data_IF_230454138471
#
_entry.id   IF_230454138471
#
_cell.length_a   1.000
_cell.length_b   1.000
_cell.length_c   1.000
_cell.angle_alpha   90.00
_cell.angle_beta   90.00
_cell.angle_gamma   90.00
#
_symmetry.space_group_name_H-M   'P 1'
#
loop_
_entity.id
_entity.type
_entity.pdbx_description
1 polymer ?
#
# COMPACT_ATOMS: atom_id res chain seq x y z
N UNK A 1 -6.55 9.85 13.85
CA UNK A 1 -5.70 9.27 13.68
C UNK A 1 -4.91 8.85 12.06
N UNK A 2 -5.87 8.32 11.75
CA UNK A 2 -5.93 8.08 9.96
C UNK A 2 -5.63 9.17 9.57
N UNK A 3 -6.31 10.43 9.19
CA UNK A 3 -5.95 11.77 8.66
C UNK A 3 -4.69 12.54 8.98
N UNK A 4 -4.35 12.36 10.35
CA UNK A 4 -3.41 12.68 11.32
C UNK A 4 -1.85 11.82 11.09
N UNK A 5 -2.04 10.60 10.25
CA UNK A 5 -1.38 9.84 9.30
C UNK A 5 -1.14 10.27 7.62
N UNK A 6 -1.66 11.40 7.33
CA UNK A 6 -1.77 11.66 5.84
C UNK A 6 -2.54 11.11 4.62
N UNK A 7 -3.29 9.93 5.55
CA UNK A 7 -4.15 9.61 4.73
C UNK A 7 -5.55 10.51 4.49
N UNK A 8 -5.79 10.95 3.18
CA UNK A 8 -7.12 11.25 2.71
C UNK A 8 -8.79 10.52 2.38
N UNK A 9 -7.99 9.16 2.14
CA UNK A 9 -8.94 7.90 2.23
C UNK A 9 -8.90 6.92 2.65
N UNK A 10 -9.60 5.81 2.90
CA UNK A 10 -9.29 4.45 3.52
C UNK A 10 -10.23 3.75 2.74
N UNK A 11 -10.41 2.11 3.00
CA UNK A 11 -11.60 1.23 2.41
C UNK A 11 -11.77 0.46 3.25
N UNK A 12 -12.89 0.31 3.39
CA UNK A 12 -13.74 -0.27 4.56
C UNK A 12 -13.50 -1.94 3.63
N UNK A 13 -12.69 -2.78 4.71
CA UNK A 13 -12.59 -3.91 4.13
C UNK A 13 -13.30 -5.39 4.43
N UNK A 14 -14.31 -5.81 3.56
CA UNK A 14 -15.29 -6.99 3.62
C UNK A 14 -16.00 -6.88 5.05
N UNK A 15 -16.72 -5.97 5.48
CA UNK A 15 -17.66 -5.51 6.46
C UNK A 15 -18.39 -4.34 6.12
N UNK A 16 -19.36 -4.01 7.24
CA UNK A 16 -20.26 -2.51 7.13
C UNK A 16 -19.80 -1.92 8.33
N UNK A 17 -19.44 -0.82 8.48
CA UNK A 17 -19.02 -0.20 10.09
C UNK A 17 -20.29 0.73 10.82
N UNK A 18 -19.95 0.50 11.84
CA UNK A 18 -20.96 1.22 12.42
C UNK A 18 -21.68 3.03 12.20
N UNK A 19 -22.17 3.99 11.78
CA UNK A 19 -23.00 4.83 11.31
C UNK A 19 -21.97 5.93 11.82
N UNK A 20 -21.99 5.88 13.30
CA UNK A 20 -20.78 6.90 13.53
C UNK A 20 -19.56 6.97 12.59
N UNK A 21 -18.75 5.93 12.37
CA UNK A 21 -17.78 5.58 11.20
C UNK A 21 -17.66 6.65 10.11
N UNK A 22 -18.92 6.29 9.57
CA UNK A 22 -19.23 7.36 8.11
C UNK A 22 -19.62 8.81 8.48
N UNK A 23 -20.35 8.98 9.14
CA UNK A 23 -20.51 10.39 9.89
C UNK A 23 -18.97 11.14 10.29
N UNK A 24 -18.25 10.43 10.71
CA UNK A 24 -16.83 11.05 10.86
C UNK A 24 -16.02 11.02 9.72
N UNK A 25 -16.08 10.50 8.64
CA UNK A 25 -15.40 10.06 7.71
C UNK A 25 -15.89 11.46 7.15
N UNK A 26 -17.33 11.96 6.71
CA UNK A 26 -17.77 13.15 6.20
C UNK A 26 -17.59 14.16 6.83
N UNK A 27 -17.64 14.65 8.28
CA UNK A 27 -16.98 15.71 8.95
C UNK A 27 -15.36 15.91 8.80
N UNK A 28 -14.49 14.85 8.74
CA UNK A 28 -13.37 14.56 8.25
C UNK A 28 -12.67 14.95 7.10
N UNK A 29 -13.42 14.87 6.41
CA UNK A 29 -13.12 14.78 4.99
C UNK A 29 -12.28 13.26 4.41
N UNK A 30 -12.64 12.45 4.88
CA UNK A 30 -12.17 11.24 4.46
C UNK A 30 -12.65 10.39 3.45
N UNK A 31 -12.08 10.15 2.15
CA UNK A 31 -12.78 9.40 1.09
C UNK A 31 -13.06 7.89 1.67
N UNK A 32 -14.08 7.11 1.08
CA UNK A 32 -14.17 5.83 1.63
C UNK A 32 -14.63 5.28 0.10
N UNK A 33 -13.48 3.57 0.17
CA UNK A 33 -14.20 2.63 -0.89
C UNK A 33 -14.50 1.54 0.07
N UNK A 34 -15.92 1.26 -0.12
CA UNK A 34 -16.68 0.05 0.47
C UNK A 34 -16.77 -1.04 -0.27
N UNK A 35 -16.16 -2.21 0.62
CA UNK A 35 -16.42 -3.32 0.08
C UNK A 35 -17.77 -3.99 -0.05
N UNK A 36 -18.18 -5.13 -0.13
CA UNK A 36 -19.16 -6.15 0.13
C UNK A 36 -18.37 -7.10 0.64
N UNK A 37 -19.13 -7.67 2.03
CA UNK A 37 -18.77 -8.57 2.44
C UNK A 37 -18.31 -9.60 1.94
N UNK A 38 -18.45 -9.89 0.56
CA UNK A 38 -18.05 -11.35 -0.20
C UNK A 38 -16.59 -11.02 -0.20
N UNK A 39 -15.71 -12.18 0.27
CA UNK A 39 -14.57 -12.11 0.09
C UNK A 39 -14.02 -13.61 0.14
N UNK A 40 -12.72 -13.52 -1.09
CA UNK A 40 -12.45 -14.97 -1.19
C UNK A 40 -13.47 -15.65 -2.22
N UNK A 41 -12.52 -16.66 -3.03
CA UNK A 41 -13.75 -17.72 -3.89
C UNK A 41 -14.10 -19.09 -2.72
N UNK A 42 -15.37 -18.40 -2.59
CA UNK A 42 -16.82 -19.74 -1.76
C UNK A 42 -17.56 -20.07 -2.82
N UNK A 43 -17.53 -21.39 -2.87
CA UNK A 43 -18.38 -22.12 -3.71
C UNK A 43 -19.90 -21.32 -3.09
N UNK A 44 -20.71 -21.49 -3.40
CA UNK A 44 -22.04 -20.33 -2.78
C UNK A 44 -23.16 -21.11 -4.00
N UNK A 45 -24.35 -21.38 -3.44
CA UNK A 45 -25.65 -21.91 -4.12
C UNK A 45 -26.26 -20.71 -4.65
N UNK A 46 -27.22 -20.21 -6.06
CA UNK A 46 -27.97 -19.20 -6.34
C UNK A 46 -28.92 -18.53 -5.44
N UNK A 47 -29.59 -19.13 -4.54
CA UNK A 47 -30.51 -19.00 -3.52
C UNK A 47 -29.88 -17.61 -2.46
N UNK A 48 -27.97 -18.43 -2.03
CA UNK A 48 -27.39 -17.37 -1.26
C UNK A 48 -26.81 -15.93 -2.18
N UNK A 49 -26.56 -16.22 -3.40
CA UNK A 49 -26.03 -15.18 -4.18
C UNK A 49 -27.25 -14.24 -4.15
N UNK A 50 -28.67 -14.21 -4.52
CA UNK A 50 -29.27 -13.68 -4.78
C UNK A 50 -29.70 -12.89 -3.43
N UNK A 51 -29.69 -13.93 -2.38
CA UNK A 51 -30.27 -13.09 -0.97
C UNK A 51 -28.46 -12.38 -0.45
N UNK A 52 -27.70 -12.61 -0.90
CA UNK A 52 -26.17 -11.80 -0.55
C UNK A 52 -26.56 -10.23 -1.75
N UNK A 53 -26.86 -10.66 -2.50
CA UNK A 53 -27.17 -9.04 -3.36
C UNK A 53 -27.92 -8.10 -2.99
N UNK A 54 -29.28 -8.73 -2.51
CA UNK A 54 -30.57 -8.07 -1.89
C UNK A 54 -29.90 -7.32 -0.44
N UNK A 55 -29.35 -7.59 0.43
CA UNK A 55 -29.02 -7.11 1.38
C UNK A 55 -27.87 -6.06 1.57
N UNK A 56 -27.02 -6.63 0.11
CA UNK A 56 -25.75 -5.46 0.19
C UNK A 56 -26.08 -4.36 -1.11
N UNK A 57 -27.47 -4.50 -1.53
CA UNK A 57 -28.50 -3.42 -1.96
C UNK A 57 -29.22 -2.23 -0.94
N UNK A 58 -29.60 -3.19 0.06
CA UNK A 58 -29.80 -2.73 1.16
C UNK A 58 -28.42 -1.65 1.99
N UNK A 59 -27.34 -2.08 1.97
CA UNK A 59 -26.03 -1.58 2.49
C UNK A 59 -25.66 -0.32 1.91
N UNK A 60 -26.10 -0.61 0.37
CA UNK A 60 -25.81 0.45 -0.48
C UNK A 60 -26.95 2.08 -0.04
N UNK A 61 -28.17 1.64 -0.43
CA UNK A 61 -29.39 2.67 0.26
C UNK A 61 -28.73 3.06 1.44
N UNK A 62 -28.42 2.28 2.32
CA UNK A 62 -28.14 2.79 3.91
C UNK A 62 -26.71 4.25 3.64
N UNK A 63 -26.02 3.73 3.03
CA UNK A 63 -24.33 4.49 2.79
C UNK A 63 -24.50 5.39 1.65
N UNK A 64 -25.16 5.40 0.69
CA UNK A 64 -25.14 6.29 -0.57
C UNK A 64 -25.38 7.72 -0.19
N UNK A 65 -26.05 8.13 0.75
CA UNK A 65 -26.13 9.40 1.71
C UNK A 65 -24.68 10.01 1.69
N UNK A 66 -24.19 9.36 2.63
CA UNK A 66 -22.41 9.64 2.91
C UNK A 66 -21.79 10.33 1.52
N UNK A 67 -21.33 11.55 1.53
CA UNK A 67 -20.63 12.35 0.59
C UNK A 67 -19.47 11.86 0.56
N UNK A 68 -18.54 11.54 1.35
CA UNK A 68 -17.39 10.76 1.98
C UNK A 68 -17.23 9.22 0.96
N UNK A 69 -18.22 8.58 0.96
CA UNK A 69 -18.15 7.50 0.10
C UNK A 69 -18.04 7.72 -1.45
N UNK A 70 -17.13 7.43 -2.18
CA UNK A 70 -16.85 7.03 -3.64
C UNK A 70 -16.66 6.32 -4.49
N UNK A 71 -16.91 5.17 -4.05
CA UNK A 71 -16.97 4.03 -4.58
C UNK A 71 -16.94 2.83 -4.14
N UNK A 72 -17.60 1.64 -5.01
CA UNK A 72 -18.11 0.41 -4.51
C UNK A 72 -17.28 -0.72 -4.94
N UNK A 73 -16.73 -1.09 -3.87
CA UNK A 73 -16.20 -2.71 -4.13
C UNK A 73 -17.10 -4.02 -4.46
N UNK A 74 -17.23 -4.67 -5.47
CA UNK A 74 -18.37 -5.58 -4.84
C UNK A 74 -17.31 -6.89 -4.70
N UNK A 75 -16.45 -7.06 -4.48
CA UNK A 75 -15.88 -8.21 -3.85
C UNK A 75 -14.26 -7.81 -3.31
N UNK A 76 -13.77 -8.93 -2.80
CA UNK A 76 -12.63 -8.67 -2.50
C UNK A 76 -11.90 -10.39 -3.10
N UNK A 77 -10.63 -9.95 -3.53
CA UNK A 77 -9.77 -10.84 -4.23
C UNK A 77 -10.68 -12.18 -4.77
N UNK A 78 -11.29 -11.82 -5.77
CA UNK A 78 -12.26 -12.74 -6.23
C UNK A 78 -11.09 -14.14 -7.26
N UNK A 79 -10.52 -13.97 -7.42
CA UNK A 79 -9.39 -14.86 -8.35
C UNK A 79 -9.88 -14.46 -9.36
N UNK A 80 -9.11 -15.41 -10.19
CA UNK A 80 -9.98 -16.04 -11.83
C UNK A 80 -11.20 -16.47 -11.85
N UNK A 81 -11.96 -16.56 -10.57
CA UNK A 81 -13.26 -17.69 -11.18
C UNK A 81 -14.47 -16.79 -10.85
N UNK A 82 -14.69 -15.48 -11.29
CA UNK A 82 -15.85 -14.51 -10.82
C UNK A 82 -15.72 -14.44 -12.01
N UNK A 83 -14.87 -13.77 -12.41
CA UNK A 83 -15.07 -12.81 -14.15
C UNK A 83 -14.75 -13.19 -15.36
N UNK A 84 -13.67 -14.23 -15.91
CA UNK A 84 -13.03 -14.76 -16.87
C UNK A 84 -12.72 -16.06 -16.64
N UNK A 85 -13.27 -17.54 -16.82
CA UNK A 85 -12.37 -18.44 -16.64
C UNK A 85 -11.14 -18.78 -17.68
N UNK A 86 -10.07 -18.74 -17.44
CA UNK A 86 -8.79 -19.27 -18.64
C UNK A 86 -9.07 -20.61 -18.37
N UNK A 87 -8.35 -21.02 -19.69
CA UNK A 87 -8.14 -22.72 -20.08
C UNK A 87 -7.84 -23.85 -19.14
N UNK A 88 -6.88 -22.94 -18.57
CA UNK A 88 -5.93 -23.73 -16.95
C UNK A 88 -7.08 -23.84 -16.22
N UNK A 89 -7.81 -23.39 -16.04
CA UNK A 89 -9.26 -23.34 -14.53
C UNK A 89 -9.49 -25.21 -14.74
N UNK A 90 -9.71 -25.86 -13.64
CA UNK A 90 -10.06 -26.89 -13.38
C UNK A 90 -11.64 -26.56 -13.69
N UNK A 91 -12.71 -27.74 -13.69
CA UNK A 91 -13.74 -27.77 -13.57
C UNK A 91 -14.65 -27.43 -12.61
N UNK A 92 -14.41 -27.61 -11.40
CA UNK A 92 -14.83 -27.51 -10.12
C UNK A 92 -14.78 -25.78 -10.11
N UNK A 93 -13.62 -25.05 -10.41
CA UNK A 93 -13.30 -23.79 -10.22
C UNK A 93 -14.36 -23.21 -11.46
N UNK A 94 -14.91 -24.11 -12.71
CA UNK A 94 -15.83 -23.69 -13.86
C UNK A 94 -17.17 -23.17 -13.46
N UNK A 95 -17.31 -24.70 -12.41
CA UNK A 95 -18.59 -24.80 -11.90
C UNK A 95 -18.92 -23.48 -11.07
N UNK A 96 -18.26 -23.32 -9.35
CA UNK A 96 -18.34 -22.19 -8.47
C UNK A 96 -18.13 -20.95 -9.08
N UNK A 97 -17.91 -20.41 -10.03
CA UNK A 97 -17.97 -19.37 -11.16
C UNK A 97 -19.45 -18.89 -11.31
N UNK A 98 -20.12 -20.15 -11.87
CA UNK A 98 -21.25 -19.78 -12.24
C UNK A 98 -22.14 -19.30 -11.56
N UNK A 99 -21.92 -19.89 -9.67
CA UNK A 99 -22.76 -19.43 -8.82
C UNK A 99 -22.27 -18.51 -8.47
N UNK A 100 -20.91 -17.70 -8.90
CA UNK A 100 -20.36 -16.90 -7.50
C UNK A 100 -21.47 -15.43 -8.28
N UNK A 101 -21.62 -14.31 -6.86
CA UNK A 101 -22.41 -13.27 -6.91
C UNK A 101 -21.87 -12.27 -7.67
N UNK A 102 -20.32 -12.59 -8.10
CA UNK A 102 -19.69 -11.08 -8.37
C UNK A 102 -20.75 -10.78 -9.59
N UNK A 103 -20.67 -11.18 -10.50
CA UNK A 103 -20.99 -10.48 -12.27
C UNK A 103 -22.36 -10.01 -11.91
N UNK A 104 -23.40 -10.68 -11.22
CA UNK A 104 -24.56 -9.95 -10.88
C UNK A 104 -24.84 -9.27 -10.28
N UNK A 105 -24.05 -9.03 -9.35
CA UNK A 105 -23.46 -8.25 -7.92
C UNK A 105 -23.25 -6.83 -8.81
N UNK A 106 -22.13 -6.95 -9.06
CA UNK A 106 -21.74 -5.93 -9.79
C UNK A 106 -22.51 -4.54 -11.20
N UNK A 107 -23.87 -5.44 -11.85
CA UNK A 107 -24.75 -4.87 -12.59
C UNK A 107 -25.79 -4.68 -11.83
N UNK A 108 -26.12 -5.33 -10.78
CA UNK A 108 -27.43 -4.75 -9.42
C UNK A 108 -26.62 -3.55 -8.66
N UNK A 109 -25.56 -3.25 -8.16
CA UNK A 109 -24.97 -2.12 -7.84
C UNK A 109 -24.71 -0.69 -8.86
N UNK A 110 -23.96 -1.01 -9.85
CA UNK A 110 -23.96 -0.02 -11.09
C UNK A 110 -25.17 0.38 -11.40
N UNK A 111 -26.57 -0.16 -11.45
CA UNK A 111 -27.96 0.12 -11.72
C UNK A 111 -28.59 0.89 -10.35
N UNK A 112 -28.30 0.62 -9.33
CA UNK A 112 -28.73 0.76 -8.02
C UNK A 112 -27.79 2.29 -7.43
N UNK A 113 -26.73 2.14 -7.70
CA UNK A 113 -25.84 3.41 -7.56
C UNK A 113 -25.41 4.17 -8.55
N UNK A 114 -26.10 4.27 -9.73
CA UNK A 114 -25.11 4.99 -11.08
C UNK A 114 -24.31 6.42 -10.81
N UNK A 115 -24.28 7.03 -9.68
CA UNK A 115 -23.72 8.41 -9.46
C UNK A 115 -21.80 7.83 -8.82
N UNK A 116 -21.83 6.71 -8.89
CA UNK A 116 -20.24 6.16 -8.34
C UNK A 116 -19.95 5.17 -9.12
N UNK A 117 -18.34 5.39 -9.02
CA UNK A 117 -17.84 4.26 -9.91
C UNK A 117 -17.88 2.82 -9.01
N UNK A 118 -18.36 1.26 -9.79
CA UNK A 118 -18.06 0.55 -9.10
C UNK A 118 -16.76 -0.40 -9.54
N UNK A 119 -16.08 -1.77 -8.74
CA UNK A 119 -14.81 -2.22 -8.63
C UNK A 119 -15.58 -3.12 -8.82
N UNK A 120 -15.29 -3.86 -9.93
CA UNK A 120 -16.34 -5.46 -9.76
C UNK A 120 -15.54 -6.48 -9.12
N UNK A 121 -14.10 -6.30 -8.65
CA UNK A 121 -13.42 -7.04 -7.63
C UNK A 121 -12.01 -6.76 -7.31
N UNK A 122 -11.89 -6.40 -6.36
CA UNK A 122 -10.03 -6.07 -5.81
C UNK A 122 -9.42 -7.05 -5.61
N UNK A 123 -8.49 -7.24 -5.75
CA UNK A 123 -8.36 -7.17 -7.47
C UNK A 123 -8.52 -8.30 -8.47
N UNK A 124 -8.85 -8.21 -9.32
CA UNK A 124 -8.90 -8.72 -10.57
C UNK A 124 -8.08 -8.80 -11.33
N UNK A 125 -7.76 -10.56 -11.12
CA UNK A 125 -6.10 -10.43 -12.21
C UNK A 125 -6.24 -10.71 -14.11
N UNK A 126 -7.76 -11.11 -14.38
CA UNK A 126 -7.67 -11.36 -15.44
C UNK A 126 -8.92 -10.32 -16.31
N UNK A 127 -9.36 -9.12 -15.10
CA UNK A 127 -9.98 -8.06 -16.02
C UNK A 127 -9.19 -6.77 -15.86
N UNK A 128 -8.84 -6.31 -17.29
CA UNK A 128 -8.25 -5.12 -17.83
C UNK A 128 -8.78 -3.66 -17.24
N UNK A 129 -9.94 -3.44 -17.39
CA UNK A 129 -10.81 -2.90 -16.75
C UNK A 129 -11.10 -2.30 -15.70
N UNK A 130 -10.89 -3.73 -14.40
CA UNK A 130 -10.88 -3.40 -13.52
C UNK A 130 -9.68 -2.21 -12.35
N UNK A 131 -8.60 -2.21 -13.00
CA UNK A 131 -8.31 -0.88 -12.73
C UNK A 131 -7.12 -0.75 -11.64
N UNK A 132 -7.85 -1.52 -10.85
CA UNK A 132 -6.74 -1.97 -9.47
C UNK A 132 -6.31 -3.09 -9.30
N UNK A 133 -5.24 -3.14 -7.93
CA UNK A 133 -3.77 -4.09 -8.41
C UNK A 133 -3.80 -4.42 -6.61
N UNK A 134 -3.54 -5.73 -5.96
CA UNK A 134 -2.99 -5.72 -5.08
C UNK A 134 -1.56 -6.44 -5.19
N UNK A 135 -0.57 -5.92 -4.33
CA UNK A 135 0.87 -6.23 -4.69
C UNK A 135 1.34 -6.28 -3.45
N UNK A 136 1.89 -7.68 -3.26
CA UNK A 136 2.96 -8.03 -2.27
C UNK A 136 3.95 -8.19 -2.09
N UNK A 137 4.61 -7.73 -3.84
CA UNK A 137 6.01 -7.49 -4.19
C UNK A 137 7.18 -7.43 -2.50
N UNK A 138 7.86 -8.31 -2.37
CA UNK A 138 9.15 -8.17 -0.81
C UNK A 138 8.33 -8.77 -0.04
N UNK A 139 6.95 -9.02 0.44
CA UNK A 139 6.34 -9.87 1.74
C UNK A 139 5.85 -11.21 1.47
N UNK A 140 4.92 -11.56 0.38
CA UNK A 140 4.41 -12.86 -0.13
C UNK A 140 5.63 -13.25 -0.92
N UNK A 141 6.69 -12.93 -1.35
CA UNK A 141 7.71 -13.47 -2.31
C UNK A 141 8.21 -14.66 -1.56
N UNK A 142 8.53 -14.53 -0.43
CA UNK A 142 9.15 -15.28 0.62
C UNK A 142 10.82 -14.69 0.14
N UNK A 143 11.63 -15.53 -0.19
CA UNK A 143 12.91 -14.81 -0.11
C UNK A 143 13.60 -14.60 -1.90
N UNK A 144 12.59 -15.08 -2.79
CA UNK A 144 12.60 -14.13 -4.25
C UNK A 144 12.46 -12.91 -4.25
N UNK A 145 11.40 -12.51 -3.58
CA UNK A 145 11.05 -10.74 -3.44
C UNK A 145 12.03 -9.71 -2.92
N UNK A 146 11.41 -8.91 -3.05
CA UNK A 146 12.54 -7.50 -2.39
C UNK A 146 11.61 -6.21 -2.56
N UNK A 147 11.81 -5.30 -1.47
CA UNK A 147 10.66 -4.42 -1.35
C UNK A 147 11.33 -3.02 -2.92
N UNK A 148 12.31 -3.52 -3.13
CA UNK A 148 13.04 -2.32 -4.23
C UNK A 148 12.27 -3.11 -5.84
N UNK A 149 12.04 -4.45 -5.47
CA UNK A 149 11.10 -4.79 -6.97
C UNK A 149 9.95 -3.56 -7.57
N UNK A 150 9.71 -3.35 -6.63
CA UNK A 150 8.20 -2.41 -6.96
C UNK A 150 8.65 -1.32 -7.76
N UNK A 151 9.87 -0.89 -7.73
CA UNK A 151 10.35 0.27 -8.90
C UNK A 151 9.86 -0.63 -10.19
N UNK A 152 9.99 -1.67 -11.02
CA UNK A 152 9.59 -2.15 -12.24
C UNK A 152 7.78 -2.55 -12.17
N UNK A 153 7.04 -1.68 -11.33
CA UNK A 153 5.56 -2.05 -11.66
C UNK A 153 4.88 -0.75 -11.96
N UNK A 154 3.90 -1.04 -12.53
CA UNK A 154 2.95 -0.17 -12.88
C UNK A 154 1.24 -0.58 -13.02
N UNK A 155 1.08 0.76 -12.12
CA UNK A 155 -0.33 0.40 -11.52
C UNK A 155 -1.29 1.27 -11.84
N UNK A 156 -2.61 1.14 -12.52
CA UNK A 156 -3.56 2.60 -12.45
C UNK A 156 -4.14 2.85 -10.68
N UNK A 157 -4.54 2.30 -9.98
CA UNK A 157 -4.76 2.18 -8.40
C UNK A 157 -4.37 0.92 -7.43
N UNK A 158 -3.36 0.90 -6.88
CA UNK A 158 -3.08 0.19 -5.62
C UNK A 158 -4.00 -0.20 -4.57
N UNK A 159 -4.93 -0.90 -4.35
CA UNK A 159 -5.72 -0.98 -3.39
C UNK A 159 -5.28 -1.90 -2.08
N UNK A 160 -4.92 -2.67 -2.37
CA UNK A 160 -3.70 -3.45 -1.31
C UNK A 160 -1.84 -3.65 -1.53
N UNK A 161 -1.52 -3.43 -0.17
CA UNK A 161 -0.10 -3.78 0.09
C UNK A 161 0.23 -3.50 1.35
N UNK A 162 1.24 -4.50 1.93
CA UNK A 162 1.43 -4.47 3.24
C UNK A 162 2.88 -5.06 3.76
N UNK A 163 3.28 -5.09 4.53
CA UNK A 163 4.43 -5.98 5.42
C UNK A 163 3.85 -6.29 6.60
N UNK A 164 3.96 -7.66 7.03
CA UNK A 164 3.72 -8.36 8.31
C UNK A 164 4.59 -7.92 9.09
N UNK A 165 4.47 -7.86 9.85
CA UNK A 165 5.45 -7.24 11.30
C UNK A 165 5.07 -7.58 12.56
N UNK A 166 5.73 -7.96 13.89
CA UNK A 166 5.47 -8.40 14.76
C UNK A 166 5.45 -6.20 15.60
N UNK A 167 4.49 -6.83 16.19
CA UNK A 167 4.48 -5.55 17.53
C UNK A 167 5.85 -5.51 18.22
N UNK A 168 5.81 -4.83 19.29
CA UNK A 168 6.57 -4.75 20.34
C UNK A 168 7.04 -5.94 21.26
N UNK A 169 7.89 -5.88 22.05
CA UNK A 169 7.83 -7.19 22.83
C UNK A 169 7.26 -7.52 23.72
N UNK A 170 6.68 -6.26 24.75
CA UNK A 170 5.82 -6.59 25.63
C UNK A 170 4.58 -6.84 25.01
N UNK A 171 4.22 -6.61 23.63
CA UNK A 171 2.76 -6.66 23.91
C UNK A 171 3.16 -8.24 22.87
N UNK A 172 3.71 -8.75 22.28
CA UNK A 172 3.98 -9.79 21.55
C UNK A 172 3.99 -10.79 23.05
N UNK A 173 4.43 -10.69 24.04
CA UNK A 173 4.37 -11.21 25.69
C UNK A 173 3.04 -11.13 25.54
N UNK A 174 1.97 -10.68 25.55
CA UNK A 174 0.56 -10.60 25.68
C UNK A 174 -0.46 -11.94 24.89
N UNK A 175 0.60 -12.21 23.72
CA UNK A 175 -0.20 -13.43 22.96
C UNK A 175 0.96 -14.66 23.22
N UNK A 176 1.13 -15.58 24.10
CA UNK A 176 1.57 -16.69 24.94
C UNK A 176 1.86 -17.33 23.35
N UNK A 177 0.85 -17.96 22.92
CA UNK A 177 1.06 -18.70 21.35
C UNK A 177 1.86 -18.00 20.49
N UNK A 178 1.86 -16.80 20.07
CA UNK A 178 2.82 -16.48 19.26
C UNK A 178 3.82 -16.12 19.78
N UNK A 179 4.21 -15.56 20.74
CA UNK A 179 5.94 -15.24 21.20
C UNK A 179 6.46 -16.78 21.82
N UNK A 180 5.95 -17.91 22.11
CA UNK A 180 6.49 -18.94 21.54
C UNK A 180 6.91 -19.62 20.23
N UNK A 181 6.19 -18.95 19.68
CA UNK A 181 6.59 -19.60 17.79
C UNK A 181 7.44 -18.92 17.58
N UNK A 182 7.68 -16.95 18.04
CA UNK A 182 8.23 -16.32 17.54
C UNK A 182 9.98 -16.21 18.42
N UNK A 183 10.05 -16.87 19.47
CA UNK A 183 11.06 -17.50 19.88
C UNK A 183 12.60 -17.38 19.32
N UNK A 184 12.78 -18.40 18.56
CA UNK A 184 14.04 -18.75 17.28
C UNK A 184 14.08 -17.11 16.96
N UNK A 185 13.75 -15.93 16.70
CA UNK A 185 13.70 -14.75 16.05
C UNK A 185 13.47 -13.84 16.80
N UNK A 186 13.77 -13.82 18.02
CA UNK A 186 13.24 -12.64 19.41
C UNK A 186 14.57 -11.81 18.65
N UNK A 187 15.91 -11.95 18.51
CA UNK A 187 16.75 -11.42 18.44
C UNK A 187 16.72 -9.81 16.64
N UNK A 188 15.57 -10.43 15.93
CA UNK A 188 15.48 -10.29 14.49
C UNK A 188 14.38 -9.16 14.43
N UNK A 189 13.19 -9.11 15.75
CA UNK A 189 12.00 -8.19 15.72
C UNK A 189 12.41 -7.22 15.36
N UNK A 190 13.51 -6.45 15.56
CA UNK A 190 13.73 -5.31 14.72
C UNK A 190 13.86 -4.39 13.67
N UNK A 191 14.78 -5.38 13.04
CA UNK A 191 15.12 -5.80 11.32
C UNK A 191 13.69 -6.16 10.75
N UNK A 192 13.00 -7.02 11.35
CA UNK A 192 11.46 -7.24 10.88
C UNK A 192 10.76 -5.95 10.80
N UNK A 193 10.94 -5.25 12.25
CA UNK A 193 9.89 -4.07 11.79
C UNK A 193 10.60 -2.77 10.67
N UNK A 194 12.44 -2.92 10.93
CA UNK A 194 12.83 -2.29 9.88
C UNK A 194 12.18 -2.28 8.43
N UNK A 195 12.13 -3.51 8.05
CA UNK A 195 11.93 -4.11 6.52
C UNK A 195 10.52 -3.66 6.53
N UNK A 196 9.54 -3.64 7.27
CA UNK A 196 8.42 -2.98 7.63
C UNK A 196 8.31 -1.52 6.74
N UNK A 197 9.28 -0.79 7.47
CA UNK A 197 9.48 0.89 7.63
C UNK A 197 9.57 1.11 5.89
N UNK A 198 10.56 -0.20 5.69
CA UNK A 198 11.18 0.16 4.05
C UNK A 198 10.52 -0.17 2.96
N UNK A 199 9.75 -1.03 3.23
CA UNK A 199 8.62 -1.52 1.75
C UNK A 199 7.79 -0.70 2.25
N UNK A 200 7.02 -0.19 3.39
CA UNK A 200 6.04 0.99 3.11
C UNK A 200 6.10 2.48 2.47
N UNK A 201 7.80 2.47 2.88
CA UNK A 201 8.36 4.15 2.58
C UNK A 201 8.39 3.81 0.73
N UNK A 202 9.19 2.88 0.21
CA UNK A 202 9.39 2.26 -1.13
C UNK A 202 7.84 2.63 -2.35
N UNK A 203 7.18 1.87 -1.29
CA UNK A 203 5.50 1.80 -2.18
C UNK A 203 4.95 3.00 -1.80
N UNK A 204 4.73 3.79 -1.33
CA UNK A 204 4.07 4.89 -0.94
C UNK A 204 4.87 5.75 -1.99
N UNK A 205 6.22 5.92 -1.97
CA UNK A 205 6.80 6.98 -2.74
C UNK A 205 7.28 6.85 -4.56
N UNK A 206 7.18 5.35 -4.44
CA UNK A 206 6.92 4.66 -5.75
C UNK A 206 5.47 5.38 -6.86
N UNK A 207 4.54 4.66 -5.65
CA UNK A 207 2.79 4.94 -6.10
C UNK A 207 2.54 6.88 -6.72
N UNK A 208 3.66 7.69 -5.44
CA UNK A 208 3.51 9.32 -5.77
C UNK A 208 4.29 9.33 -6.78
N UNK A 209 5.05 9.25 -7.35
CA UNK A 209 6.21 9.16 -8.70
C UNK A 209 6.11 8.79 -9.65
N UNK A 210 4.34 8.13 -9.53
CA UNK A 210 3.25 7.61 -10.33
C UNK A 210 2.50 8.52 -11.00
N UNK A 211 2.01 9.45 -10.15
CA UNK A 211 1.16 10.80 -9.42
C UNK A 211 0.32 10.61 -11.02
N UNK A 212 -1.07 10.42 -10.93
CA UNK A 212 -2.13 9.85 -12.87
C UNK A 212 -1.02 9.67 -13.71
N UNK A 213 -0.05 9.12 -13.86
CA UNK A 213 0.08 8.41 -14.93
C UNK A 213 1.21 7.33 -14.58
N UNK A 214 0.69 5.55 -14.10
CA UNK A 214 -0.44 6.02 -14.46
C UNK A 214 -1.44 5.91 -13.11
N UNK A 215 -1.15 5.97 -12.13
CA UNK A 215 -0.90 6.06 -10.77
C UNK A 215 -2.42 6.91 -10.00
N UNK A 216 -3.57 6.37 -9.62
CA UNK A 216 -4.29 7.37 -9.27
C UNK A 216 -4.50 7.27 -7.28
N UNK A 217 -3.94 6.11 -6.95
CA UNK A 217 -4.26 6.23 -5.39
C UNK A 217 -3.27 4.54 -5.21
N UNK A 218 -3.48 4.85 -3.85
CA UNK A 218 -3.07 3.40 -3.03
C UNK A 218 -3.88 3.35 -1.94
N UNK A 219 -3.62 2.29 -1.26
CA UNK A 219 -4.52 1.55 0.04
C UNK A 219 -3.29 0.67 0.62
N UNK A 220 -2.89 1.15 1.45
CA UNK A 220 -1.98 0.19 2.50
C UNK A 220 -2.83 -0.75 3.10
N UNK A 221 -2.36 -1.85 3.17
CA UNK A 221 -3.28 -2.96 4.31
C UNK A 221 -2.54 -3.34 4.94
N UNK A 222 -2.77 -3.31 6.55
CA UNK A 222 -4.06 -2.51 7.16
C UNK A 222 -3.63 -1.23 8.09
N UNK A 223 -4.67 -0.65 8.75
CA UNK A 223 -3.95 0.49 9.33
C UNK A 223 -3.84 0.20 10.82
N UNK A 224 -4.28 -0.92 11.52
CA UNK A 224 -4.25 -1.44 12.69
C UNK A 224 -4.39 -3.02 12.76
N UNK A 225 -3.70 -3.62 13.46
CA UNK A 225 -4.06 -5.33 13.50
C UNK A 225 -5.47 -5.08 14.55
N UNK A 226 -5.86 -6.37 13.30
CA UNK A 226 -7.49 -6.56 13.99
C UNK A 226 -8.03 -7.33 15.04
N UNK A 227 -6.86 -8.46 15.14
CA UNK A 227 -6.80 -9.01 16.26
C UNK A 227 -5.36 -9.32 17.00
N UNK A 228 -5.14 -9.75 18.46
CA UNK A 228 -3.89 -10.27 18.85
C UNK A 228 -3.01 -11.30 18.57
N UNK A 229 -2.31 -11.02 17.20
CA UNK A 229 -1.26 -11.65 16.31
C UNK A 229 -0.17 -10.72 15.98
N UNK A 230 0.54 -11.08 14.68
CA UNK A 230 1.39 -10.31 14.40
C UNK A 230 0.54 -10.17 12.66
N UNK A 231 0.95 -8.80 12.32
CA UNK A 231 0.01 -9.12 10.88
C UNK A 231 0.55 -7.48 10.33
N UNK A 232 -0.09 -7.05 8.91
CA UNK A 232 0.29 -6.06 8.61
C UNK A 232 -0.08 -4.61 9.05
N UNK A 233 -0.80 -4.21 10.18
CA UNK A 233 -1.08 -3.02 10.51
C UNK A 233 0.50 -1.72 10.93
N UNK A 234 0.03 -0.81 10.64
CA UNK A 234 1.08 0.12 11.14
C UNK A 234 0.77 1.01 12.38
N UNK A 235 -0.27 0.04 12.97
CA UNK A 235 -0.49 0.01 14.65
C UNK A 235 -0.67 -1.53 14.86
N UNK A 236 -0.25 -1.98 16.22
CA UNK A 236 -1.08 -3.37 16.47
C UNK A 236 -2.44 -3.19 17.44
N UNK A 237 -2.85 -4.07 17.77
CA UNK A 237 -3.98 -4.45 18.18
C UNK A 237 -4.11 -3.55 19.67
N UNK A 238 -3.53 -3.09 20.11
CA UNK A 238 -3.67 -2.17 21.48
C UNK A 238 -3.26 -0.97 21.25
N UNK A 239 -3.48 -0.37 19.64
CA UNK A 239 -2.93 0.77 19.39
C UNK A 239 -1.87 1.41 19.46
N UNK A 240 -0.49 0.69 19.96
CA UNK A 240 1.30 0.97 19.76
C UNK A 240 1.49 1.06 18.09
N UNK A 241 2.09 2.22 18.15
CA UNK A 241 2.72 2.13 16.49
C UNK A 241 3.85 1.19 16.41
N UNK A 242 3.86 0.64 15.13
CA UNK A 242 4.86 -0.33 14.61
C UNK A 242 6.02 0.79 13.61
N UNK A 243 6.98 0.24 13.32
CA UNK A 243 7.81 1.37 12.53
C UNK A 243 7.22 1.69 11.14
N UNK A 244 6.70 0.95 10.55
CA UNK A 244 5.64 1.34 9.64
C UNK A 244 5.45 2.56 9.43
N UNK A 245 4.72 2.89 10.32
CA UNK A 245 3.50 4.38 11.15
C UNK A 245 4.82 5.29 10.18
N UNK A 246 6.10 5.08 10.85
CA UNK A 246 6.89 5.94 10.45
C UNK A 246 7.25 6.76 8.98
N UNK A 247 7.34 5.35 8.53
CA UNK A 247 7.25 5.51 6.82
C UNK A 247 5.94 5.96 6.24
N UNK A 248 4.86 5.87 7.07
CA UNK A 248 3.64 6.15 6.19
C UNK A 248 3.80 8.24 6.54
N UNK A 249 3.96 8.12 7.91
CA UNK A 249 4.17 9.89 7.94
C UNK A 249 5.23 10.50 7.54
N UNK A 250 6.51 9.58 6.90
CA UNK A 250 7.08 10.54 6.10
C UNK A 250 7.04 10.78 4.57
N UNK A 251 6.48 9.25 3.94
CA UNK A 251 6.09 9.26 2.70
C UNK A 251 4.72 10.04 2.21
N UNK A 252 3.97 10.40 3.08
CA UNK A 252 2.33 10.89 2.92
C UNK A 252 2.51 12.40 2.96
N UNK A 253 3.72 13.02 3.42
CA UNK A 253 3.47 15.08 3.70
C UNK A 253 3.13 14.88 2.23
N UNK A 254 2.22 16.34 2.03
CA UNK A 254 2.08 16.98 0.95
C UNK A 254 2.57 17.13 0.63
N UNK A 255 3.83 18.07 0.90
CA UNK A 255 5.44 18.23 -0.17
C UNK A 255 6.29 16.94 0.02
N UNK A 256 7.03 16.57 -0.87
CA UNK A 256 7.34 14.99 -0.56
C UNK A 256 9.08 15.29 -2.32
N UNK A 257 9.82 14.76 -1.37
CA UNK A 257 11.07 14.41 -2.64
C UNK A 257 11.46 13.27 -2.65
N UNK A 258 11.74 12.43 -3.95
CA UNK A 258 11.48 11.42 -4.03
C UNK A 258 12.68 10.58 -4.74
N UNK A 259 13.14 9.61 -4.43
CA UNK A 259 14.59 9.05 -5.31
C UNK A 259 13.76 7.73 -6.21
N UNK A 260 14.13 7.44 -7.23
CA UNK A 260 14.04 6.73 -8.37
C UNK A 260 15.20 5.95 -8.89
N UNK A 261 14.85 4.66 -8.44
CA UNK A 261 15.94 3.57 -8.23
C UNK A 261 15.67 2.42 -8.29
N UNK A 262 16.44 1.30 -9.38
CA UNK A 262 16.43 -0.02 -9.36
C UNK A 262 17.89 -0.48 -8.88
N UNK A 263 18.40 -0.91 -10.44
CA UNK A 263 20.00 -1.35 -10.69
C UNK A 263 20.73 -0.62 -10.13
N UNK A 264 20.33 1.14 -10.87
CA UNK A 264 20.89 2.72 -11.12
C UNK A 264 20.41 3.52 -10.43
N UNK A 265 20.53 4.43 -10.06
CA UNK A 265 19.53 5.90 -9.62
C UNK A 265 18.96 6.10 -11.30
N UNK A 266 18.29 6.64 -11.26
CA UNK A 266 17.42 7.10 -12.48
C UNK A 266 16.87 8.11 -12.39
N UNK A 267 16.28 9.14 -11.62
CA UNK A 267 15.55 10.41 -11.16
C UNK A 267 15.31 10.50 -10.03
N UNK A 268 15.30 12.29 -9.64
CA UNK A 268 14.67 12.42 -8.41
C UNK A 268 13.64 13.38 -8.79
N UNK A 269 12.42 13.25 -8.15
CA UNK A 269 11.27 13.64 -8.26
C UNK A 269 10.91 14.72 -6.99
N UNK A 270 10.51 15.57 -7.71
CA UNK A 270 9.52 16.74 -6.14
C UNK A 270 8.02 16.64 -6.66
N UNK A 271 7.27 16.38 -5.38
CA UNK A 271 5.75 15.94 -5.05
C UNK A 271 5.08 17.78 -4.21
N UNK A 272 4.06 18.26 -4.94
CA UNK A 272 3.30 19.16 -4.34
C UNK A 272 1.83 18.32 -4.62
N UNK A 273 0.86 18.61 -3.35
CA UNK A 273 -0.48 17.64 -3.60
C UNK A 273 -0.74 18.99 -3.01
N UNK A 274 -0.39 20.02 -2.76
CA UNK A 274 -1.36 21.29 -1.93
C UNK A 274 -2.03 21.75 -3.60
N UNK A 275 -3.45 22.49 -3.41
CA UNK A 275 -4.17 23.21 -4.34
C UNK A 275 -3.84 24.10 -4.81
N UNK A 276 -2.23 24.81 -4.17
CA UNK A 276 -1.75 25.79 -4.67
C UNK A 276 -0.03 25.95 -4.59
N UNK A 277 0.04 26.73 -5.61
CA UNK A 277 2.06 26.36 -6.15
C UNK A 277 3.06 26.81 -4.94
N UNK A 278 3.71 26.08 -4.97
CA UNK A 278 4.89 26.55 -3.77
C UNK A 278 5.56 27.36 -4.17
N UNK A 279 5.15 27.85 -5.34
CA UNK A 279 6.59 29.07 -6.26
C UNK A 279 7.91 28.74 -6.27
N UNK A 280 8.83 29.15 -5.88
CA UNK A 280 10.14 29.51 -6.52
C UNK A 280 10.55 28.66 -5.35
N UNK A 281 11.21 27.21 -4.93
CA UNK A 281 11.75 26.37 -3.84
C UNK A 281 13.91 26.19 -4.45
N UNK A 282 14.65 25.90 -3.70
CA UNK A 282 15.79 25.67 -3.82
C UNK A 282 15.47 24.09 -3.33
N UNK A 283 15.98 23.10 -4.17
CA UNK A 283 15.75 21.89 -4.42
C UNK A 283 17.34 21.27 -4.62
N UNK A 284 17.82 20.47 -3.50
CA UNK A 284 18.77 19.59 -3.62
C UNK A 284 18.93 18.31 -3.10
N UNK A 285 20.57 17.78 -3.38
CA UNK A 285 20.45 16.28 -3.55
C UNK A 285 22.36 16.12 -2.76
N UNK A 286 22.22 15.29 -2.26
CA UNK A 286 23.58 14.58 -1.96
C UNK A 286 24.08 13.12 -1.98
N UNK A 287 24.51 12.51 -2.84
CA UNK A 287 24.76 11.31 -2.34
C UNK A 287 26.70 10.82 -2.34
N UNK A 288 26.69 10.41 -1.10
CA UNK A 288 27.70 9.47 -0.72
C UNK A 288 27.91 8.23 -0.74
N UNK A 289 29.44 7.53 -0.65
CA UNK A 289 29.73 6.08 -0.45
C UNK A 289 29.69 5.93 0.79
N UNK A 290 30.13 4.42 0.96
CA UNK A 290 30.16 3.60 1.76
C UNK A 290 30.82 3.92 2.97
N UNK A 291 32.36 4.94 2.50
CA UNK A 291 33.11 5.86 3.03
C UNK A 291 32.38 6.95 4.12
N UNK A 292 31.07 7.42 3.29
CA UNK A 292 30.86 9.05 3.53
C UNK A 292 31.56 10.42 2.74
N UNK A 293 32.34 9.89 1.65
CA UNK A 293 32.39 10.74 0.40
C UNK A 293 31.34 11.39 -0.31
N UNK A 294 31.26 12.19 -0.37
CA UNK A 294 30.60 12.87 -1.85
C UNK A 294 30.87 12.45 -2.65
N UNK A 295 29.96 11.94 -3.51
CA UNK A 295 30.20 11.37 -5.09
C UNK A 295 29.45 12.38 -6.06
N UNK A 296 28.26 12.71 -5.60
CA UNK A 296 27.84 13.37 -6.17
C UNK A 296 26.71 14.52 -5.71
N UNK A 297 26.24 15.85 -6.15
CA UNK A 297 26.04 16.62 -5.24
C UNK A 297 25.23 17.63 -6.42
N UNK A 298 24.14 18.62 -6.15
CA UNK A 298 24.01 19.51 -6.91
C UNK A 298 22.77 19.97 -5.81
N UNK A 299 22.67 21.60 -6.04
CA UNK A 299 21.08 22.52 -5.85
C UNK A 299 20.94 23.49 -7.11
N UNK A 300 19.46 23.35 -7.07
CA UNK A 300 18.99 24.78 -8.01
C UNK A 300 17.68 24.81 -8.03
N UNK A 301 17.50 26.04 -8.52
CA UNK A 301 16.40 26.95 -8.29
C UNK A 301 15.55 26.02 -8.93
N UNK A 302 14.05 26.25 -8.65
CA UNK A 302 12.46 25.22 -9.48
C UNK A 302 11.11 26.03 -8.78
N UNK A 303 10.57 26.13 -10.15
CA UNK A 303 9.19 26.44 -9.49
C UNK A 303 8.42 25.34 -9.35
N UNK A 304 7.66 25.14 -8.44
CA UNK A 304 6.76 24.03 -8.09
C UNK A 304 5.93 24.54 -8.12
N UNK A 305 4.47 23.95 -9.38
CA UNK A 305 3.26 23.94 -9.37
C UNK A 305 2.39 23.81 -8.29
N UNK A 306 1.34 23.80 -8.47
CA UNK A 306 0.32 23.33 -7.41
C UNK A 306 0.08 22.09 -8.08
N UNK A 307 -0.55 20.69 -7.13
CA UNK A 307 -1.10 19.12 -7.70
C UNK A 307 -0.05 18.72 -8.59
N UNK A 308 1.20 18.38 -8.40
CA UNK A 308 2.20 18.35 -9.24
C UNK A 308 3.44 17.31 -9.27
N UNK A 309 3.79 16.79 -9.79
CA UNK A 309 4.62 15.64 -10.01
C UNK A 309 5.47 16.73 -10.60
N UNK A 310 7.22 16.78 -10.31
CA UNK A 310 7.92 17.41 -11.19
C UNK A 310 9.26 16.54 -11.18
N UNK A 311 9.45 16.30 -12.46
CA UNK A 311 11.27 15.77 -12.59
C UNK A 311 11.82 16.78 -12.36
N UNK A 312 12.91 16.11 -11.52
CA UNK A 312 14.05 17.46 -10.99
C UNK A 312 15.54 16.84 -11.09
N UNK A 313 16.05 15.73 -11.63
CA UNK A 313 17.35 14.74 -12.25
C UNK A 313 16.97 14.10 -12.95
N UNK A 314 17.50 13.75 -13.64
CA UNK A 314 17.98 12.48 -14.71
C UNK A 314 19.44 11.98 -14.41
N UNK A 315 19.53 10.83 -13.98
CA UNK A 315 20.75 10.30 -13.99
C UNK A 315 21.17 9.42 -14.89
N UNK A 316 22.65 9.41 -15.38
CA UNK A 316 23.07 8.96 -16.47
C UNK A 316 23.22 7.17 -16.42
N UNK A 317 23.53 6.57 -15.34
CA UNK A 317 23.50 5.27 -14.77
C UNK A 317 24.93 4.89 -14.39
N UNK A 318 25.87 6.27 -13.98
CA UNK A 318 27.02 5.97 -13.27
C UNK A 318 27.46 5.86 -12.32
N UNK A 319 26.05 5.80 -11.42
CA UNK A 319 25.99 5.21 -9.90
C UNK A 319 24.93 4.22 -9.85
N UNK A 320 25.42 3.13 -10.10
CA UNK A 320 24.57 1.89 -9.87
C UNK A 320 25.41 0.91 -8.80
N UNK A 321 24.17 -0.58 -8.82
CA UNK A 321 24.78 -1.47 -8.06
C UNK A 321 26.16 -2.18 -8.53
N UNK A 322 26.10 -2.62 -7.24
CA UNK A 322 27.74 -2.83 -7.21
C UNK A 322 28.65 -2.14 -5.81
N UNK A 323 28.03 -0.99 -5.85
CA UNK A 323 28.37 -0.24 -4.48
C UNK A 323 27.39 0.36 -3.79
N UNK A 324 27.28 0.75 -2.04
CA UNK A 324 26.42 1.10 -1.38
C UNK A 324 26.48 2.39 -1.38
N UNK A 325 25.21 3.33 -1.34
CA UNK A 325 25.39 4.81 -1.09
C UNK A 325 24.23 5.31 -0.50
N UNK A 326 24.36 6.36 -0.15
CA UNK A 326 23.51 7.03 1.07
C UNK A 326 23.23 8.39 0.15
N UNK A 327 21.67 8.58 0.48
CA UNK A 327 21.37 9.70 -0.26
C UNK A 327 20.55 10.84 0.27
N UNK A 328 21.03 11.99 0.27
CA UNK A 328 20.02 13.09 1.13
C UNK A 328 19.57 14.12 0.02
N UNK A 329 17.89 14.59 0.32
CA UNK A 329 17.42 15.42 -0.81
C UNK A 329 16.96 16.31 -0.10
N UNK A 330 16.60 17.55 -0.26
CA UNK A 330 15.97 18.34 0.76
C UNK A 330 14.66 19.10 -0.72
N UNK A 331 14.08 19.87 -0.04
CA UNK A 331 13.30 21.45 -0.86
C UNK A 331 12.94 22.11 0.21
N UNK A 332 13.91 23.77 -0.11
CA UNK A 332 13.79 24.50 1.09
C UNK A 332 13.26 25.59 0.09
N UNK A 333 12.43 26.55 1.14
CA UNK A 333 12.07 28.14 0.12
C UNK A 333 12.35 28.72 1.64
N UNK A 334 12.73 29.83 0.70
CA UNK A 334 13.01 31.20 2.09
C UNK A 334 13.95 30.84 3.53
N UNK A 335 14.65 29.72 3.10
CA UNK A 335 14.96 29.35 4.25
C UNK A 335 14.37 28.68 5.11
N UNK A 336 13.72 28.14 4.33
CA UNK A 336 12.34 27.13 5.60
C UNK A 336 13.05 25.78 4.75
N UNK A 337 12.80 24.46 5.52
CA UNK A 337 12.89 23.37 4.95
C UNK A 337 11.80 22.64 4.63
N UNK A 338 10.93 22.43 3.85
CA UNK A 338 9.57 22.14 3.43
C UNK A 338 9.32 20.79 3.52
N UNK A 339 10.60 19.97 2.28
CA UNK A 339 10.74 18.58 2.62
C UNK A 339 12.44 18.34 2.69
N UNK A 340 12.36 17.22 3.10
CA UNK A 340 13.77 16.05 3.45
C UNK A 340 13.65 14.90 3.39
N UNK A 341 14.51 14.11 2.74
CA UNK A 341 14.14 12.58 2.23
C UNK A 341 15.48 11.97 2.47
N UNK A 342 15.88 10.69 2.87
CA UNK A 342 17.09 10.25 2.86
C UNK A 342 16.93 9.27 2.58
N UNK A 343 17.98 8.19 2.34
CA UNK A 343 18.14 6.58 1.63
C UNK A 343 19.11 6.33 2.16
N UNK A 344 19.15 5.04 2.80
CA UNK A 344 20.84 4.37 3.23
C UNK A 344 20.46 3.23 2.79
N UNK A 345 21.95 3.14 2.39
CA UNK A 345 22.23 1.74 1.95
C UNK A 345 21.42 1.36 0.37
N UNK A 346 21.57 2.47 -0.20
CA UNK A 346 20.96 2.14 -1.49
C UNK A 346 21.69 1.24 -2.54
N UNK A 347 21.17 0.22 -2.76
CA UNK A 347 21.53 -1.01 -3.52
C UNK A 347 22.34 -1.91 -2.59
N UNK A 348 21.89 -2.12 -1.20
CA UNK A 348 22.45 -3.04 -0.61
C UNK A 348 21.64 -4.49 -0.97
N UNK A 349 22.08 -5.81 -0.91
CA UNK A 349 21.81 -6.70 -1.72
C UNK A 349 20.61 -7.09 -1.12
N UNK A 350 19.32 -7.59 -1.65
CA UNK A 350 18.16 -8.07 -1.12
C UNK A 350 18.42 -9.42 0.07
N UNK A 351 19.55 -10.37 -0.40
CA UNK A 351 19.76 -11.18 0.85
C UNK A 351 20.53 -11.19 2.22
N UNK A 352 20.99 -9.99 1.64
CA UNK A 352 21.52 -9.57 2.79
C UNK A 352 20.76 -8.32 3.64
N UNK A 353 19.55 -8.09 3.37
CA UNK A 353 18.52 -7.00 3.76
C UNK A 353 18.09 -7.37 5.12
N UNK A 354 18.09 -7.21 6.58
CA UNK A 354 17.71 -7.34 7.90
C UNK A 354 16.42 -7.49 7.68
N UNK A 355 15.61 -8.37 8.02
CA UNK A 355 14.13 -8.74 8.30
C UNK A 355 13.35 -8.84 7.06
N UNK A 356 14.60 -9.38 5.77
CA UNK A 356 13.53 -9.63 4.64
C UNK A 356 13.04 -11.79 4.58
N UNK A 357 12.02 -11.53 4.09
CA UNK A 357 11.29 -13.12 4.64
C UNK A 357 12.22 -13.62 3.72
N UNK A 358 12.68 -15.06 4.32
CA UNK A 358 13.00 -16.13 3.72
C UNK A 358 12.57 -17.53 4.14
N UNK A 359 11.64 -17.04 4.77
CA UNK A 359 10.71 -18.52 4.81
C UNK A 359 9.08 -18.50 5.46
N UNK A 360 8.43 -18.67 4.83
CA UNK A 360 7.08 -18.80 5.39
C UNK A 360 6.52 -20.04 5.90
N UNK A 361 5.91 -19.86 6.96
CA UNK A 361 5.43 -21.43 7.62
C UNK A 361 3.94 -21.46 7.18
N UNK A 362 3.09 -21.91 6.51
CA UNK A 362 1.73 -21.82 6.08
C UNK A 362 0.69 -22.75 7.39
N UNK A 363 1.81 -23.62 8.12
CA UNK A 363 1.28 -24.37 8.81
C UNK A 363 1.11 -23.74 10.46
N UNK A 364 1.42 -22.96 10.59
CA UNK A 364 1.05 -21.79 11.91
C UNK A 364 0.19 -20.54 11.95
N UNK A 365 -0.40 -20.12 10.29
CA UNK A 365 -1.00 -19.37 10.22
C UNK A 365 -0.18 -17.41 11.02
N UNK A 366 1.25 -17.89 11.19
CA UNK A 366 2.26 -16.76 10.96
C UNK A 366 3.47 -16.81 9.92
N UNK A 367 3.31 -15.58 9.44
CA UNK A 367 4.40 -15.40 8.66
C UNK A 367 5.74 -15.47 9.04
N UNK A 368 6.75 -16.25 9.42
CA UNK A 368 8.09 -15.99 9.95
C UNK A 368 8.86 -15.23 8.95
N UNK A 369 9.65 -14.37 9.60
CA UNK A 369 10.78 -13.80 8.80
C UNK A 369 11.89 -13.99 9.10
N UNK A 370 13.80 -13.81 8.82
CA UNK A 370 14.04 -13.89 9.14
C UNK A 370 15.40 -13.26 8.45
N UNK A 371 16.22 -12.42 8.77
CA UNK A 371 17.16 -11.88 7.83
C UNK A 371 18.98 -13.01 8.37
#
# INVERSE_FOLDING_TARGET
QIKNSGFNMLRVHVHVDLPVFYELCDELGLGIMHDSEYNWMHPVDEAFADRFIHIYLETVDMLKKHPSLFCWICMNEPGNLTLNPTPDMDRADCDAMKVSPGPKLFAAVCEHDPSRPVIKGSFCVNDPDSGDSHNYTGSLDGADGHYSDIYGTTEKMNTEFGFDAPPCIDDLKKMPPVYRRLQPILENLDSIGQYQYYLLKYFIEHYRMQKYKPNAGYVQFLFNDMCPQTFYGIYDYWGLPKKGLQAVLESNMPIGIFLKFKDKLDAIYAVNDYSYPLGTCQVGYSITDETGKVVAEDVKSIVIAEDSLTKLWDFDGTIHSGNVYNVALWIEQDGKLLARNEYHDVFYMPEHTPGHPVHMSHETGCRIYWA
#
